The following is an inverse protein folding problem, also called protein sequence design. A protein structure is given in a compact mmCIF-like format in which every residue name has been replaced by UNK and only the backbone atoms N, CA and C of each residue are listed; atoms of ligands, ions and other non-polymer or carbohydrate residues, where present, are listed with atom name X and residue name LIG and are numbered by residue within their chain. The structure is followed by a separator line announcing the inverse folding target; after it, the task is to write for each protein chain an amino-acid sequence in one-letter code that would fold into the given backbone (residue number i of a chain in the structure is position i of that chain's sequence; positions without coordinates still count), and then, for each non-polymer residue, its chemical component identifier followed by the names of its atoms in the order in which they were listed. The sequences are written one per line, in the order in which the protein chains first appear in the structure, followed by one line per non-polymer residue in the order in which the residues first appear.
data_IF_513347299072
#
_entry.id   IF_513347299072
#
_cell.length_a   1.000
_cell.length_b   1.000
_cell.length_c   1.000
_cell.angle_alpha   90.00
_cell.angle_beta   90.00
_cell.angle_gamma   90.00
#
_symmetry.space_group_name_H-M   'P 1'
#
loop_
_entity.id
_entity.type
_entity.pdbx_description
1 polymer ?
#
# COMPACT_ATOMS: atom_id res chain seq x y z
N UNK A 1 -31.68 -14.27 -0.37
CA UNK A 1 -30.37 -13.46 -0.08
C UNK A 1 -30.61 -12.32 -0.67
N UNK A 2 -30.76 -11.34 -0.08
CA UNK A 2 -31.53 -10.09 -1.10
C UNK A 2 -30.82 -8.91 -1.01
N UNK A 3 -29.91 -8.34 -2.03
CA UNK A 3 -28.84 -7.78 -2.23
C UNK A 3 -29.10 -6.12 -1.20
N UNK A 4 -28.42 -6.25 -0.13
CA UNK A 4 -28.01 -5.47 0.97
C UNK A 4 -27.82 -4.47 -0.42
N UNK A 5 -28.62 -3.13 -0.20
CA UNK A 5 -28.31 -1.75 -0.83
C UNK A 5 -26.78 -1.53 -0.21
N UNK A 6 -25.82 -1.74 -1.29
CA UNK A 6 -24.63 -1.21 -0.99
C UNK A 6 -24.36 0.55 -1.34
N UNK A 7 -25.31 0.80 -1.76
CA UNK A 7 -24.92 2.32 -1.99
C UNK A 7 -25.15 3.61 -0.79
N UNK A 8 -25.70 3.01 0.47
CA UNK A 8 -25.60 3.60 1.56
C UNK A 8 -24.93 2.97 2.78
N UNK A 9 -24.47 1.73 2.52
CA UNK A 9 -23.69 1.20 3.86
C UNK A 9 -22.42 2.03 4.57
N UNK A 10 -22.20 2.58 3.55
CA UNK A 10 -20.91 3.21 4.07
C UNK A 10 -20.34 4.62 3.30
N UNK A 11 -21.28 5.14 4.38
CA UNK A 11 -21.20 6.75 3.94
C UNK A 11 -19.94 7.51 4.35
N UNK A 12 -19.30 7.03 5.11
CA UNK A 12 -18.11 7.57 5.80
C UNK A 12 -16.67 7.39 5.45
N UNK A 13 -16.69 6.21 4.78
CA UNK A 13 -15.38 6.12 3.95
C UNK A 13 -14.31 7.26 3.80
N UNK A 14 -14.45 7.63 2.29
CA UNK A 14 -14.52 9.04 2.29
C UNK A 14 -13.91 10.04 3.45
N UNK A 15 -14.62 10.21 4.59
CA UNK A 15 -14.22 11.13 5.43
C UNK A 15 -12.60 10.46 6.56
N UNK A 16 -12.73 9.08 6.30
CA UNK A 16 -11.42 8.79 6.70
C UNK A 16 -10.55 9.16 6.18
N UNK A 17 -10.62 8.88 4.77
CA UNK A 17 -9.86 9.25 3.59
C UNK A 17 -8.84 10.62 3.93
N UNK A 18 -10.31 11.52 3.40
CA UNK A 18 -9.72 12.79 3.99
C UNK A 18 -9.14 12.95 5.28
N UNK A 19 -9.04 12.82 6.18
CA UNK A 19 -9.06 12.66 7.68
C UNK A 19 -6.98 12.45 7.70
N UNK A 20 -6.93 11.04 6.74
CA UNK A 20 -5.66 10.55 7.01
C UNK A 20 -5.11 11.29 5.93
N UNK A 21 -5.62 12.18 5.02
CA UNK A 21 -4.76 13.15 4.12
C UNK A 21 -4.21 14.11 4.81
N UNK A 22 -5.16 14.70 5.41
CA UNK A 22 -5.14 16.26 6.46
C UNK A 22 -4.36 16.10 7.58
N UNK A 23 -4.55 15.13 7.80
CA UNK A 23 -3.54 15.10 9.32
C UNK A 23 -1.83 14.88 8.76
N UNK A 24 -1.68 13.84 7.91
CA UNK A 24 -0.19 14.14 6.94
C UNK A 24 0.35 15.84 7.44
N UNK A 25 -0.14 16.79 6.73
CA UNK A 25 -0.50 18.42 6.96
C UNK A 25 -0.54 18.67 8.02
N UNK A 26 -0.67 18.33 9.41
CA UNK A 26 -0.53 18.86 10.86
C UNK A 26 0.28 18.61 11.26
N UNK A 27 1.63 19.44 11.28
CA UNK A 27 2.99 19.77 12.07
C UNK A 27 2.73 18.75 13.87
N UNK A 28 1.58 18.97 14.22
CA UNK A 28 1.26 18.91 15.40
C UNK A 28 0.78 16.94 15.97
N UNK A 29 0.99 16.50 14.58
CA UNK A 29 0.88 14.66 15.27
C UNK A 29 1.60 14.32 15.30
N UNK A 30 1.96 13.59 16.72
CA UNK A 30 2.66 13.33 16.96
C UNK A 30 3.01 11.71 16.72
N UNK A 31 4.19 10.92 17.01
CA UNK A 31 5.00 9.65 16.33
C UNK A 31 3.73 8.92 16.31
N UNK A 32 3.16 8.16 17.38
CA UNK A 32 2.25 7.25 17.39
C UNK A 32 0.74 7.81 16.24
N UNK A 33 0.31 8.91 16.66
CA UNK A 33 -0.90 8.92 15.63
C UNK A 33 -0.02 9.15 14.08
N UNK A 34 1.20 9.43 13.78
CA UNK A 34 1.29 9.05 12.16
C UNK A 34 1.63 7.74 11.69
N UNK A 35 1.75 6.73 12.61
CA UNK A 35 1.38 5.71 12.21
C UNK A 35 0.33 5.11 11.94
N UNK A 36 -1.13 5.44 12.61
CA UNK A 36 -2.15 5.52 12.37
C UNK A 36 -2.57 5.74 11.10
N UNK A 37 -2.48 6.96 10.80
CA UNK A 37 -2.77 7.70 9.35
C UNK A 37 -2.32 7.02 8.49
N UNK A 38 -0.59 6.15 8.60
CA UNK A 38 -0.38 5.38 7.48
C UNK A 38 -0.91 4.12 7.35
N UNK A 39 -1.53 3.78 8.14
CA UNK A 39 -2.18 2.06 8.24
C UNK A 39 -3.44 2.65 7.50
N UNK A 40 -4.07 4.15 7.50
CA UNK A 40 -5.63 4.16 7.03
C UNK A 40 -4.94 4.44 5.26
N UNK A 41 -3.91 4.90 4.87
CA UNK A 41 -3.58 5.14 3.73
C UNK A 41 -3.15 3.70 3.04
N UNK A 42 -2.00 2.59 3.54
CA UNK A 42 -1.93 1.47 3.31
C UNK A 42 -3.16 0.47 3.10
N UNK A 43 -4.54 0.96 3.68
CA UNK A 43 -5.59 -0.28 3.94
C UNK A 43 -6.21 0.48 2.84
N UNK A 44 -6.57 1.69 2.70
CA UNK A 44 -6.79 1.99 1.57
C UNK A 44 -6.52 1.28 0.08
N UNK A 45 -5.07 1.55 -0.32
CA UNK A 45 -4.56 0.89 -0.76
C UNK A 45 -4.72 -0.63 -1.45
N UNK A 46 -4.39 -0.80 -0.34
CA UNK A 46 -4.62 -2.55 -0.51
C UNK A 46 -5.99 -2.84 -0.18
N UNK A 47 -7.11 -2.67 -0.29
CA UNK A 47 -8.81 -2.35 -0.53
C UNK A 47 -9.11 -2.30 -2.00
N UNK A 48 -8.64 -1.13 -2.45
CA UNK A 48 -7.96 -0.55 -3.81
C UNK A 48 -7.39 -2.06 -5.24
N UNK A 49 -6.50 -2.40 -4.59
CA UNK A 49 -6.06 -3.36 -5.16
C UNK A 49 -6.80 -4.65 -4.95
N UNK A 50 -7.38 -5.06 -3.83
CA UNK A 50 -8.22 -5.99 -3.83
C UNK A 50 -9.18 -6.29 -4.64
N UNK A 51 -9.67 -5.13 -4.86
CA UNK A 51 -11.21 -4.51 -5.64
C UNK A 51 -10.78 -4.57 -7.34
N UNK A 52 -9.28 -3.87 -7.56
CA UNK A 52 -8.91 -4.59 -9.08
C UNK A 52 -8.76 -5.84 -9.12
N UNK A 53 -8.47 -6.47 -8.37
CA UNK A 53 -7.63 -8.00 -8.87
C UNK A 53 -8.88 -9.17 -8.76
N UNK A 54 -10.07 -8.43 -8.10
CA UNK A 54 -11.31 -9.04 -8.46
C UNK A 54 -11.91 -8.84 -9.77
N UNK A 55 -11.47 -7.89 -10.24
CA UNK A 55 -11.90 -7.86 -11.98
C UNK A 55 -11.48 -8.39 -13.14
N UNK A 56 -10.62 -8.84 -13.08
CA UNK A 56 -9.69 -10.05 -13.39
C UNK A 56 -10.39 -10.99 -13.66
N UNK A 57 -10.61 -11.37 -15.08
CA UNK A 57 -11.39 -12.63 -15.26
C UNK A 57 -10.85 -13.88 -15.48
N UNK A 58 -9.68 -14.15 -14.77
CA UNK A 58 -9.45 -14.87 -14.78
C UNK A 58 -8.74 -15.39 -13.01
N UNK A 59 -8.80 -14.38 -12.51
CA UNK A 59 -9.50 -14.67 -11.02
C UNK A 59 -10.63 -14.54 -10.78
N UNK A 60 -11.99 -14.27 -11.16
CA UNK A 60 -12.99 -14.97 -11.13
C UNK A 60 -13.43 -15.82 -11.29
N UNK A 61 -12.92 -16.81 -12.61
CA UNK A 61 -13.19 -17.97 -13.04
C UNK A 61 -12.50 -18.70 -11.88
N UNK A 62 -11.32 -18.39 -11.22
CA UNK A 62 -11.16 -19.89 -10.71
C UNK A 62 -11.55 -19.61 -9.24
N UNK A 63 -12.00 -18.51 -8.42
CA UNK A 63 -12.72 -18.25 -7.49
C UNK A 63 -14.17 -19.15 -7.77
N UNK A 64 -14.86 -18.78 -8.55
CA UNK A 64 -16.14 -19.39 -9.27
C UNK A 64 -15.94 -21.22 -9.14
N UNK A 65 -14.71 -21.36 -9.12
CA UNK A 65 -14.26 -23.07 -9.32
C UNK A 65 -13.80 -23.23 -7.76
N UNK A 66 -13.76 -22.33 -6.77
CA UNK A 66 -13.44 -22.93 -5.45
C UNK A 66 -14.37 -22.48 -4.69
N UNK A 67 -15.08 -23.52 -3.71
CA UNK A 67 -16.13 -22.94 -2.78
C UNK A 67 -16.09 -22.21 -1.91
N UNK A 68 -16.34 -21.44 -1.18
CA UNK A 68 -16.13 -20.51 0.19
C UNK A 68 -14.73 -19.63 -0.26
N UNK A 69 -14.23 -19.38 -1.07
CA UNK A 69 -13.06 -18.63 -1.15
C UNK A 69 -14.21 -17.29 -1.40
N UNK A 70 -14.74 -17.30 -2.45
CA UNK A 70 -14.85 -15.88 -2.50
C UNK A 70 -15.96 -14.92 -1.47
N UNK A 71 -16.70 -15.83 -0.43
CA UNK A 71 -17.45 -15.45 0.39
C UNK A 71 -16.54 -14.85 1.36
N UNK A 72 -15.50 -15.46 1.62
CA UNK A 72 -13.76 -15.24 2.32
C UNK A 72 -13.29 -13.82 2.11
N UNK A 73 -13.55 -13.71 0.92
CA UNK A 73 -12.58 -12.43 0.08
C UNK A 73 -13.51 -11.21 0.49
N UNK A 74 -14.66 -11.52 0.05
CA UNK A 74 -15.98 -10.51 0.08
C UNK A 74 -15.78 -10.32 1.46
N UNK A 75 -16.17 -10.99 3.03
CA UNK A 75 -16.21 -10.93 3.98
C UNK A 75 -14.73 -10.40 4.57
N UNK A 76 -13.58 -9.77 3.80
CA UNK A 76 -12.58 -9.54 4.16
C UNK A 76 -12.65 -7.67 3.77
N UNK A 77 -12.74 -7.73 2.65
CA UNK A 77 -13.37 -6.20 1.95
C UNK A 77 -14.82 -5.57 2.58
N UNK A 78 -15.77 -6.33 3.06
CA UNK A 78 -16.65 -5.53 3.83
C UNK A 78 -16.33 -5.00 5.18
N UNK A 79 -15.60 -6.16 6.14
CA UNK A 79 -15.18 -5.90 7.39
C UNK A 79 -14.15 -4.60 7.11
N UNK A 80 -12.97 -4.19 5.87
CA UNK A 80 -11.93 -3.34 5.94
C UNK A 80 -13.10 -2.21 5.94
N UNK A 81 -14.11 -2.54 4.69
CA UNK A 81 -14.75 -1.03 4.40
C UNK A 81 -15.73 -0.92 5.84
N UNK A 82 -16.38 -1.39 6.54
CA UNK A 82 -17.06 -1.32 8.04
C UNK A 82 -16.29 -0.35 8.95
N UNK A 83 -14.47 -1.14 9.03
CA UNK A 83 -14.00 -0.80 9.97
C UNK A 83 -13.61 1.24 9.58
N UNK A 84 -13.47 1.43 8.53
CA UNK A 84 -12.80 2.44 7.53
C UNK A 84 -13.90 3.44 7.68
N UNK A 85 -15.24 2.95 7.77
CA UNK A 85 -16.89 3.73 8.09
C UNK A 85 -16.47 4.41 9.51
N UNK A 86 -16.45 3.61 10.33
CA UNK A 86 -16.54 3.92 11.92
C UNK A 86 -15.54 4.36 11.93
N UNK A 87 -14.52 4.45 11.52
CA UNK A 87 -13.45 6.04 11.22
C UNK A 87 -13.90 7.07 10.81
N UNK A 88 -14.77 7.02 10.10
CA UNK A 88 -15.47 8.26 8.84
C UNK A 88 -16.02 8.74 9.71
N UNK A 89 -17.47 7.66 10.54
CA UNK A 89 -18.42 8.19 11.49
C UNK A 89 -17.64 8.49 12.53
N UNK A 90 -16.76 8.35 13.16
CA UNK A 90 -16.40 8.96 14.67
C UNK A 90 -15.59 10.36 13.94
N UNK A 91 -14.52 10.31 12.95
CA UNK A 91 -14.17 11.82 12.71
C UNK A 91 -15.00 13.17 12.09
N UNK A 92 -16.54 12.49 11.81
CA UNK A 92 -17.80 13.36 11.42
C UNK A 92 -18.01 13.56 12.75
N UNK A 93 -18.49 12.39 13.77
CA UNK A 93 -19.10 12.99 15.11
C UNK A 93 -18.74 13.91 15.57
N UNK A 94 -17.56 13.97 15.95
CA UNK A 94 -16.58 14.97 16.91
C UNK A 94 -16.77 16.10 16.69
N UNK A 95 -18.01 16.81 15.32
CA UNK A 95 -18.69 17.56 15.28
C UNK A 95 -19.86 18.03 16.56
N UNK A 96 -20.93 16.51 16.21
CA UNK A 96 -22.02 16.70 17.03
C UNK A 96 -21.42 16.91 18.94
N UNK A 97 -20.86 15.98 19.54
CA UNK A 97 -20.55 15.49 20.67
C UNK A 97 -19.94 17.17 21.30
N UNK A 98 -19.55 18.24 20.79
CA UNK A 98 -18.98 19.30 21.40
C UNK A 98 -19.70 20.62 20.62
N UNK A 99 -21.35 20.54 20.49
CA UNK A 99 -22.16 21.64 19.73
C UNK A 99 -22.38 22.41 21.04
N UNK A 100 -21.09 23.33 21.64
CA UNK A 100 -21.51 24.39 22.03
C UNK A 100 -21.00 25.60 21.90
N UNK A 101 -20.22 25.41 20.39
CA UNK A 101 -19.37 26.36 19.57
C UNK A 101 -19.20 26.00 18.09
N UNK A 102 -20.53 27.09 17.88
CA UNK A 102 -20.32 27.48 16.11
C UNK A 102 -19.83 26.09 15.03
N UNK A 103 -19.68 26.32 13.46
CA UNK A 103 -18.56 25.87 12.72
C UNK A 103 -17.13 25.58 12.98
N UNK A 104 -17.54 24.22 13.79
CA UNK A 104 -16.08 23.35 13.69
C UNK A 104 -15.14 22.91 12.66
N UNK A 105 -14.08 23.89 12.44
CA UNK A 105 -13.15 23.71 11.48
C UNK A 105 -12.56 21.96 11.43
N UNK A 106 -12.41 21.13 9.96
CA UNK A 106 -11.65 20.40 10.14
C UNK A 106 -10.63 19.80 10.50
N UNK A 107 -9.68 21.15 10.34
CA UNK A 107 -8.46 20.65 11.29
C UNK A 107 -8.83 20.39 13.09
N UNK A 108 -9.70 20.99 13.65
CA UNK A 108 -10.10 21.00 15.19
C UNK A 108 -10.71 19.83 15.25
N UNK A 109 -11.43 18.98 14.18
CA UNK A 109 -11.86 17.45 14.40
C UNK A 109 -10.77 16.23 14.67
N UNK A 110 -9.84 16.63 13.15
CA UNK A 110 -8.54 15.85 13.29
C UNK A 110 -7.75 16.10 14.91
N UNK A 111 -7.53 17.14 15.15
CA UNK A 111 -6.95 17.25 16.27
C UNK A 111 -7.63 16.59 17.82
N UNK A 112 -8.93 17.00 17.77
CA UNK A 112 -9.81 16.41 18.90
C UNK A 112 -9.97 14.81 18.73
N UNK A 113 -9.59 14.15 17.58
CA UNK A 113 -10.10 13.00 17.10
C UNK A 113 -8.41 12.07 17.77
N UNK A 114 -7.19 13.15 17.44
CA UNK A 114 -5.88 12.54 17.77
C UNK A 114 -6.29 12.78 19.55
N UNK A 115 -6.59 13.56 20.05
CA UNK A 115 -7.09 13.61 21.97
C UNK A 115 -7.48 12.57 22.35
N UNK A 116 -8.33 11.95 21.69
CA UNK A 116 -9.28 10.95 22.46
C UNK A 116 -8.49 8.98 22.29
N UNK A 117 -7.21 9.36 22.62
CA UNK A 117 -6.81 7.94 22.50
C UNK A 117 -6.89 6.63 22.48
N UNK A 118 -7.27 6.74 23.63
CA UNK A 118 -8.30 5.28 23.97
C UNK A 118 -8.94 4.64 22.39
N UNK A 119 -10.27 5.45 22.17
CA UNK A 119 -10.67 5.30 21.09
C UNK A 119 -10.04 5.04 19.49
N UNK A 120 -8.97 6.14 19.61
CA UNK A 120 -7.69 5.86 18.45
C UNK A 120 -7.20 4.36 18.50
N UNK A 121 -6.23 4.16 19.61
CA UNK A 121 -6.03 2.48 19.31
C UNK A 121 -6.81 1.44 19.65
N UNK A 122 -7.86 1.53 20.42
CA UNK A 122 -8.97 0.30 19.58
C UNK A 122 -8.99 0.55 18.15
N UNK A 123 -9.88 1.38 17.40
CA UNK A 123 -10.00 1.84 15.74
C UNK A 123 -8.17 1.31 15.16
N UNK A 124 -7.01 1.49 15.73
CA UNK A 124 -6.22 1.14 15.13
C UNK A 124 -6.08 -0.05 15.29
N UNK A 125 -6.13 -0.99 16.18
CA UNK A 125 -6.06 -2.58 16.43
C UNK A 125 -7.41 -3.08 15.70
N UNK A 126 -8.25 -2.54 15.27
CA UNK A 126 -9.49 -3.18 14.57
C UNK A 126 -8.98 -3.22 12.96
N UNK A 127 -7.95 -1.97 12.34
CA UNK A 127 -7.86 -1.81 11.28
C UNK A 127 -6.57 -2.23 10.81
N UNK A 128 -5.78 -2.71 11.95
CA UNK A 128 -4.54 -3.82 11.61
C UNK A 128 -4.77 -5.00 11.39
N UNK A 129 -5.72 -5.29 11.85
CA UNK A 129 -6.52 -6.55 11.86
C UNK A 129 -7.25 -6.57 10.54
N UNK A 130 -7.60 -5.72 9.65
CA UNK A 130 -8.37 -5.91 8.55
C UNK A 130 -7.15 -5.69 7.42
N UNK A 131 -6.02 -4.79 7.56
CA UNK A 131 -5.06 -4.55 7.06
C UNK A 131 -4.68 -6.13 6.76
N UNK A 132 -4.21 -7.26 7.91
CA UNK A 132 -3.73 -8.38 7.91
C UNK A 132 -4.35 -9.37 7.13
N UNK A 133 -5.93 -9.27 7.00
CA UNK A 133 -6.36 -9.96 6.33
C UNK A 133 -6.70 -9.80 4.72
N UNK A 134 -6.59 -8.27 4.29
CA UNK A 134 -6.53 -8.04 3.26
C UNK A 134 -5.16 -8.47 2.47
N UNK A 135 -4.12 -8.15 3.29
CA UNK A 135 -2.53 -8.73 2.95
C UNK A 135 -2.91 -10.26 2.57
N UNK A 136 -3.37 -11.25 3.43
CA UNK A 136 -3.77 -12.77 3.38
C UNK A 136 -4.37 -12.43 2.09
N UNK A 137 -5.53 -11.92 1.75
CA UNK A 137 -6.62 -11.99 0.88
C UNK A 137 -5.70 -11.69 -0.59
N UNK A 138 -4.89 -10.72 -0.58
CA UNK A 138 -3.97 -10.00 -1.63
C UNK A 138 -2.85 -11.27 -1.95
N UNK A 139 -2.44 -11.93 -1.16
CA UNK A 139 -1.07 -13.05 -1.15
C UNK A 139 -1.86 -14.32 -1.78
N UNK A 140 -3.26 -14.45 -1.32
CA UNK A 140 -3.70 -15.94 -2.14
C UNK A 140 -4.41 -15.07 -3.67
N UNK A 141 -4.66 -14.01 -3.62
CA UNK A 141 -5.05 -13.41 -5.76
C UNK A 141 -4.09 -13.58 -6.38
N UNK A 142 -3.16 -12.90 -6.14
CA UNK A 142 -2.36 -12.49 -7.01
C UNK A 142 -1.39 -13.72 -7.63
N UNK A 143 -1.47 -14.85 -7.34
CA UNK A 143 -1.02 -16.05 -7.93
C UNK A 143 -1.86 -16.45 -9.38
N UNK A 144 -3.10 -16.23 -8.74
CA UNK A 144 -4.27 -16.44 -9.52
C UNK A 144 -4.39 -15.58 -10.67
N UNK A 145 -3.89 -14.31 -10.93
CA UNK A 145 -4.03 -13.29 -11.65
C UNK A 145 -2.26 -14.02 -12.58
N UNK A 146 -1.21 -14.02 -12.06
CA UNK A 146 0.16 -14.41 -12.71
C UNK A 146 -0.11 -15.80 -13.62
N UNK A 147 -1.18 -16.80 -13.16
CA UNK A 147 -1.05 -18.04 -13.77
C UNK A 147 -2.24 -18.04 -15.30
N UNK A 148 -2.89 -16.94 -14.91
CA UNK A 148 -3.05 -16.22 -16.49
C UNK A 148 -2.32 -15.56 -17.13
N UNK A 149 -1.88 -14.69 -16.89
CA UNK A 149 -0.79 -13.74 -18.02
C UNK A 149 0.38 -15.36 -18.79
N UNK A 150 0.59 -16.15 -17.84
CA UNK A 150 1.64 -17.50 -18.45
C UNK A 150 0.79 -18.25 -19.32
N UNK A 151 -0.43 -17.95 -19.20
CA UNK A 151 -1.11 -19.15 -19.66
C UNK A 151 -1.21 -18.26 -21.63
N UNK A 152 -1.39 -17.16 -21.24
CA UNK A 152 -1.49 -15.89 -22.50
C UNK A 152 0.26 -16.07 -23.14
N UNK A 153 1.26 -15.89 -22.61
CA UNK A 153 2.52 -15.52 -23.01
C UNK A 153 3.46 -17.00 -23.02
N UNK A 154 2.73 -17.81 -23.89
CA UNK A 154 3.85 -18.66 -24.23
C UNK A 154 4.80 -18.81 -25.38
N UNK A 155 5.67 -17.28 -25.01
CA UNK A 155 7.08 -17.72 -25.59
C UNK A 155 8.01 -17.18 -24.39
N UNK A 156 8.74 -17.46 -24.47
CA UNK A 156 10.11 -17.50 -23.12
C UNK A 156 10.18 -16.19 -23.12
N UNK A 157 10.66 -15.60 -22.46
CA UNK A 157 10.81 -14.39 -21.19
C UNK A 157 12.11 -13.90 -22.39
N UNK A 158 12.19 -13.13 -22.92
CA UNK A 158 13.51 -12.69 -23.83
C UNK A 158 14.43 -12.21 -22.10
N UNK A 159 15.57 -12.26 -22.59
CA UNK A 159 16.81 -12.43 -21.24
C UNK A 159 16.80 -10.87 -20.87
N UNK A 160 16.59 -9.41 -21.96
CA UNK A 160 16.66 -8.49 -21.97
C UNK A 160 15.86 -7.48 -21.04
N UNK A 161 14.86 -8.59 -20.54
CA UNK A 161 13.42 -7.92 -19.56
C UNK A 161 13.83 -7.86 -17.62
N UNK A 162 14.99 -8.57 -17.93
CA UNK A 162 15.43 -8.99 -16.59
C UNK A 162 16.00 -7.91 -15.68
N UNK A 163 16.35 -7.26 -16.52
CA UNK A 163 17.79 -6.18 -15.72
C UNK A 163 17.42 -4.82 -15.09
N UNK A 164 15.91 -4.62 -14.82
CA UNK A 164 15.55 -3.63 -14.62
C UNK A 164 15.40 -3.91 -13.07
N UNK A 165 16.82 -4.11 -12.73
CA UNK A 165 16.47 -4.22 -10.62
C UNK A 165 17.04 -2.57 -10.05
N UNK A 166 17.76 -2.29 -11.13
CA UNK A 166 18.40 -0.19 -11.21
C UNK A 166 17.34 0.34 -10.07
N UNK A 167 16.36 0.03 -10.74
CA UNK A 167 15.21 1.33 -9.95
C UNK A 167 14.91 1.04 -8.64
N UNK A 168 15.03 -0.03 -7.74
CA UNK A 168 14.56 -0.71 -6.92
C UNK A 168 15.58 -0.52 -5.34
N UNK A 169 17.20 0.21 -5.56
CA UNK A 169 18.04 0.64 -5.02
C UNK A 169 18.10 1.78 -4.42
N UNK A 170 17.77 1.21 -2.99
CA UNK A 170 17.65 2.83 -2.24
C UNK A 170 18.53 3.68 -2.29
N UNK A 171 18.85 5.12 -1.79
CA UNK A 171 19.82 6.03 -2.63
C UNK A 171 21.20 6.23 -2.05
N UNK A 172 21.41 4.58 -0.55
CA UNK A 172 22.44 4.69 -0.06
C UNK A 172 23.51 3.49 -0.77
N UNK A 173 22.42 2.83 -2.00
CA UNK A 173 23.24 1.27 -2.09
C UNK A 173 23.91 1.96 -3.87
N UNK A 174 22.78 3.27 -4.39
CA UNK A 174 23.28 4.04 -5.69
C UNK A 174 24.44 4.12 -5.30
N UNK A 175 24.56 5.16 -4.41
CA UNK A 175 25.82 5.81 -4.28
C UNK A 175 27.12 4.67 -3.84
N UNK A 176 26.75 3.22 -3.52
CA UNK A 176 27.94 2.37 -3.93
C UNK A 176 28.27 1.93 -4.72
N UNK A 177 27.46 1.35 -5.51
CA UNK A 177 27.12 0.83 -6.90
C UNK A 177 28.26 2.13 -7.95
N UNK A 178 28.19 3.45 -7.63
CA UNK A 178 28.73 4.06 -8.30
C UNK A 178 30.73 4.48 -8.17
N UNK A 179 30.32 4.36 -6.76
CA UNK A 179 31.74 4.17 -6.34
C UNK A 179 32.69 2.87 -6.91
N UNK A 180 31.97 1.74 -6.62
CA UNK A 180 32.71 0.57 -7.42
C UNK A 180 32.47 0.18 -8.67
N UNK A 181 31.62 0.91 -9.53
CA UNK A 181 32.13 0.88 -10.64
C UNK A 181 33.36 2.03 -11.16
N UNK A 182 33.81 3.20 -10.32
CA UNK A 182 34.57 4.24 -10.82
C UNK A 182 36.13 3.23 -10.04
N UNK A 183 35.98 2.62 -9.27
CA UNK A 183 37.30 1.99 -8.98
C UNK A 183 37.54 0.51 -9.75
N UNK A 184 36.47 0.05 -10.61
CA UNK A 184 36.95 -1.13 -11.96
C UNK A 184 37.14 -0.05 -12.26
N UNK A 185 37.04 0.94 -13.30
CA UNK A 185 37.39 1.61 -14.27
C UNK A 185 39.14 1.90 -13.93
N UNK A 186 39.37 2.44 -12.40
CA UNK A 186 40.33 2.62 -12.92
C UNK A 186 41.59 1.72 -12.44
N UNK A 187 41.43 0.65 -12.46
CA UNK A 187 42.04 -0.63 -12.03
C UNK A 187 42.62 -1.13 -13.93
N UNK A 188 41.93 -1.55 -14.56
CA UNK A 188 41.97 -2.20 -16.32
C UNK A 188 42.44 -0.78 -16.66
N UNK A 189 43.06 0.35 -16.20
CA UNK A 189 44.10 1.44 -17.00
C UNK A 189 44.87 1.30 -16.97
N UNK A 190 45.51 0.63 -16.54
CA UNK A 190 46.81 0.30 -15.52
C UNK A 190 48.28 -0.18 -16.26
N UNK A 191 47.45 -1.77 -16.69
CA UNK A 191 48.16 -2.53 -17.06
C UNK A 191 48.99 -2.83 -18.63
N UNK A 192 48.30 -1.66 -19.24
CA UNK A 192 48.69 -1.83 -20.89
C UNK A 192 49.46 -0.45 -21.37
N UNK A 193 50.90 -0.28 -20.73
CA UNK A 193 51.84 0.95 -20.63
C UNK A 193 53.15 0.31 -20.04
N UNK A 194 53.48 -1.26 -20.06
CA UNK A 194 54.91 -1.37 -20.06
C UNK A 194 55.20 -2.55 -20.77
N UNK A 195 56.18 -1.98 -21.85
CA UNK A 195 56.94 -2.98 -22.46
C UNK A 195 56.74 -3.24 -24.24
N UNK A 196 57.67 -2.75 -25.24
CA UNK A 196 58.95 -3.03 -24.88
C UNK A 196 59.62 -2.38 -25.94
N UNK A 197 60.65 -1.16 -25.53
CA UNK A 197 61.77 -0.77 -26.71
C UNK A 197 62.83 -1.09 -26.35
N UNK A 198 63.59 -2.19 -27.29
CA UNK A 198 64.78 -2.58 -27.34
C UNK A 198 65.72 -2.32 -28.37
N UNK A 199 66.54 -1.59 -29.03
CA UNK A 199 67.05 -1.75 -30.28
C UNK A 199 68.47 -0.76 -29.92
N UNK A 200 69.11 -1.47 -30.22
CA UNK A 200 70.62 -0.66 -30.47
C UNK A 200 71.88 -1.19 -29.60
N UNK A 201 73.05 -2.49 -29.89
CA UNK A 201 73.76 -2.27 -30.56
C UNK A 201 74.77 -3.22 -31.03
#
# INVERSE_FOLDING_TARGET
MDPISAGAAFGFINSAFKFSEFAVRLYEVGSENEVFVRLIQRVRKDLEETERVLHVESVKRKLSSTPGKLPWVMSAIHSTKQALDDIGRWVERVRADKEGYGTVSFENRVRWVFNDHEKLVNRSMELATCHQTLSTVLAYLSPLEEASAAAADAAPPSYDDATHFDDFLSPRQRKRKTTAETTKAGVDGVEKSAGISSSGA
#
